data_IF_242925311949
#
_entry.id   IF_242925311949
#
_cell.length_a   1.000
_cell.length_b   1.000
_cell.length_c   1.000
_cell.angle_alpha   90.00
_cell.angle_beta   90.00
_cell.angle_gamma   90.00
#
_symmetry.space_group_name_H-M   'P 1'
#
loop_
_entity.id
_entity.type
_entity.pdbx_description
1 polymer ?
#
# COMPACT_ATOMS: atom_id res chain seq x y z
N UNK A 1 52.85 -10.83 -7.22
CA UNK A 1 52.01 -9.81 -8.27
C UNK A 1 50.48 -9.53 -7.02
N UNK A 2 50.99 -8.30 -6.37
CA UNK A 2 49.57 -7.49 -5.78
C UNK A 2 48.24 -7.11 -6.66
N UNK A 3 47.52 -7.46 -6.42
CA UNK A 3 46.40 -6.96 -7.41
C UNK A 3 46.53 -5.49 -7.66
N UNK A 4 45.97 -5.02 -8.91
CA UNK A 4 46.05 -3.41 -8.93
C UNK A 4 45.05 -2.72 -8.23
N UNK A 5 44.11 -3.35 -7.65
CA UNK A 5 43.06 -2.25 -6.76
C UNK A 5 42.82 -2.79 -5.53
N UNK A 6 42.72 -2.09 -4.95
CA UNK A 6 41.84 -1.84 -3.17
C UNK A 6 41.34 -2.88 -2.69
N UNK A 7 41.07 -3.94 -2.03
CA UNK A 7 40.74 -4.84 -0.90
C UNK A 7 40.35 -4.02 0.58
N UNK A 8 39.32 -3.83 0.33
CA UNK A 8 39.00 -3.58 2.23
C UNK A 8 37.99 -4.33 2.60
N UNK A 9 38.60 -4.44 3.80
CA UNK A 9 37.40 -5.28 5.13
C UNK A 9 37.18 -4.87 6.07
N UNK A 10 35.76 -4.37 6.39
CA UNK A 10 35.26 -3.68 7.10
C UNK A 10 34.44 -4.35 8.06
N UNK A 11 34.60 -4.07 9.73
CA UNK A 11 33.53 -4.80 10.70
C UNK A 11 33.50 -3.75 11.65
N UNK A 12 32.35 -2.99 11.74
CA UNK A 12 31.53 -2.06 12.13
C UNK A 12 30.68 -2.50 13.15
N UNK A 13 31.00 -2.26 14.43
CA UNK A 13 29.76 -2.12 15.31
C UNK A 13 29.48 -0.85 15.87
N UNK A 14 27.67 -0.31 16.23
CA UNK A 14 27.50 0.57 16.58
C UNK A 14 26.64 0.89 17.26
N UNK A 15 26.63 1.04 18.38
CA UNK A 15 25.75 1.63 19.83
C UNK A 15 24.23 2.22 18.36
N UNK A 16 24.37 3.13 18.17
CA UNK A 16 23.34 3.84 17.64
C UNK A 16 24.31 4.69 16.42
N UNK A 17 23.14 4.12 14.70
CA UNK A 17 23.81 4.51 13.67
C UNK A 17 22.40 5.38 12.94
N UNK A 18 22.76 7.05 12.25
CA UNK A 18 21.80 7.94 11.98
C UNK A 18 22.30 8.71 10.94
N UNK A 19 21.62 7.06 9.91
CA UNK A 19 21.96 7.47 8.62
C UNK A 19 21.32 8.90 7.74
N UNK A 20 19.93 9.56 8.26
CA UNK A 20 19.31 10.94 7.59
C UNK A 20 20.39 11.89 8.07
N UNK A 21 21.33 11.97 9.13
CA UNK A 21 22.75 12.77 9.45
C UNK A 21 24.06 12.63 8.23
N UNK A 22 24.44 11.22 8.39
CA UNK A 22 25.27 10.91 7.53
C UNK A 22 25.26 11.25 5.78
N UNK A 23 23.63 10.79 5.37
CA UNK A 23 23.84 11.24 4.11
C UNK A 23 23.34 12.25 3.75
N UNK A 24 22.93 13.46 4.35
CA UNK A 24 22.47 14.77 4.31
C UNK A 24 23.73 15.83 4.90
N UNK A 25 24.62 14.98 5.54
CA UNK A 25 25.45 15.67 4.90
C UNK A 25 26.79 15.10 3.68
N UNK A 26 26.32 14.20 3.15
CA UNK A 26 27.21 14.06 1.58
C UNK A 26 26.33 15.06 0.49
N UNK A 27 25.47 16.07 1.43
CA UNK A 27 25.07 16.68 0.15
C UNK A 27 25.58 18.56 0.78
N UNK A 28 26.19 18.68 1.62
CA UNK A 28 26.75 19.46 2.24
C UNK A 28 28.34 19.59 1.80
N UNK A 29 28.02 20.43 0.51
CA UNK A 29 29.11 20.98 0.13
C UNK A 29 28.16 22.20 -0.48
N UNK A 30 28.20 23.63 0.67
CA UNK A 30 27.48 24.54 0.37
C UNK A 30 26.79 25.04 1.05
N UNK A 31 27.01 25.41 1.78
CA UNK A 31 26.13 26.91 2.61
C UNK A 31 27.03 26.97 4.18
N UNK A 32 27.95 27.36 4.48
CA UNK A 32 28.71 27.78 5.40
C UNK A 32 28.53 29.65 5.12
N UNK A 33 27.48 29.94 5.10
CA UNK A 33 27.27 31.48 5.70
C UNK A 33 26.90 31.73 6.93
N UNK A 34 27.56 32.06 7.83
CA UNK A 34 27.44 33.11 9.21
C UNK A 34 27.09 34.27 8.87
N UNK A 35 25.78 34.08 9.22
CA UNK A 35 25.37 35.58 9.62
C UNK A 35 26.67 36.73 10.35
N UNK A 36 27.01 37.44 9.28
CA UNK A 36 27.64 38.74 9.62
C UNK A 36 26.68 39.74 9.02
N UNK A 37 26.32 41.05 9.80
CA UNK A 37 25.70 41.95 8.67
C UNK A 37 26.46 42.82 8.19
N UNK A 38 26.90 43.44 7.07
CA UNK A 38 27.57 43.86 6.51
C UNK A 38 27.28 44.54 4.97
N UNK A 39 26.47 45.62 4.98
CA UNK A 39 26.31 46.81 3.46
C UNK A 39 26.64 45.87 2.22
N UNK A 40 25.99 46.31 1.48
CA UNK A 40 26.40 46.68 -0.28
C UNK A 40 27.25 46.24 -0.91
N UNK A 41 26.83 45.53 -1.70
CA UNK A 41 26.70 45.39 -3.45
C UNK A 41 26.01 44.33 -4.12
N UNK A 42 24.77 44.64 -5.12
CA UNK A 42 24.14 43.91 -6.01
C UNK A 42 25.30 43.02 -6.81
N UNK A 43 25.81 41.85 -6.55
CA UNK A 43 26.05 41.18 -7.54
C UNK A 43 25.14 40.21 -8.23
N UNK A 44 24.54 40.14 -9.34
CA UNK A 44 23.65 39.75 -9.91
C UNK A 44 24.08 38.06 -9.89
N UNK A 45 24.31 36.84 -8.67
CA UNK A 45 24.95 35.68 -8.80
C UNK A 45 24.00 35.03 -10.17
N UNK A 46 24.51 34.33 -11.16
CA UNK A 46 24.11 33.85 -11.89
C UNK A 46 23.99 32.85 -11.22
N UNK A 47 22.43 31.83 -11.71
CA UNK A 47 21.90 30.39 -10.54
C UNK A 47 23.28 29.65 -11.70
N UNK A 48 24.10 29.26 -10.66
CA UNK A 48 25.25 27.59 -10.67
C UNK A 48 24.22 26.83 -10.68
N UNK A 49 23.41 26.61 -11.75
CA UNK A 49 23.15 25.34 -11.90
C UNK A 49 24.07 23.89 -11.41
N UNK A 50 24.01 23.81 -10.23
CA UNK A 50 24.38 22.27 -9.35
C UNK A 50 23.50 21.20 -10.61
N UNK A 51 24.18 21.05 -11.39
CA UNK A 51 23.76 19.94 -11.91
C UNK A 51 24.33 18.72 -11.43
N UNK A 52 23.22 18.40 -10.49
CA UNK A 52 23.78 16.81 -9.83
C UNK A 52 23.42 15.67 -10.52
N UNK A 53 24.10 15.55 -11.75
CA UNK A 53 24.04 14.63 -12.66
C UNK A 53 24.02 13.41 -11.68
N UNK A 54 23.52 12.86 -11.51
CA UNK A 54 23.03 11.24 -10.59
C UNK A 54 23.58 9.98 -11.51
N UNK A 55 24.33 10.75 -12.58
CA UNK A 55 25.05 9.83 -13.31
C UNK A 55 26.35 9.12 -12.81
N UNK A 56 27.01 10.05 -11.85
CA UNK A 56 28.13 9.93 -11.12
C UNK A 56 28.17 8.53 -10.00
N UNK A 57 26.96 8.87 -9.52
CA UNK A 57 26.85 7.73 -8.07
C UNK A 57 27.45 6.87 -8.05
N UNK A 58 27.45 6.14 -8.59
CA UNK A 58 27.87 4.16 -8.66
C UNK A 58 29.10 4.69 -9.37
N UNK A 59 29.52 5.13 -10.03
CA UNK A 59 31.34 4.99 -10.64
C UNK A 59 32.43 5.08 -9.33
N UNK A 60 32.55 5.18 -8.22
CA UNK A 60 33.58 5.04 -7.54
C UNK A 60 33.20 3.44 -6.77
N UNK A 61 32.05 2.74 -6.82
CA UNK A 61 32.04 1.38 -6.61
C UNK A 61 32.95 0.44 -7.60
N UNK A 62 33.76 0.98 -8.63
CA UNK A 62 33.94 0.26 -9.51
C UNK A 62 35.24 0.22 -9.12
N UNK A 63 35.75 1.05 -8.16
CA UNK A 63 37.56 1.22 -8.14
C UNK A 63 38.37 0.70 -6.96
N UNK A 64 37.35 -0.34 -6.55
CA UNK A 64 37.59 -1.05 -5.34
C UNK A 64 36.87 -2.50 -5.25
N UNK A 65 37.47 -3.42 -4.48
CA UNK A 65 36.44 -4.92 -3.83
C UNK A 65 36.39 -4.61 -2.24
N UNK A 66 35.73 -4.41 -1.22
CA UNK A 66 35.16 -4.53 -0.36
C UNK A 66 34.23 -5.50 0.04
N UNK A 67 34.64 -6.23 1.73
CA UNK A 67 33.34 -6.59 2.29
C UNK A 67 33.15 -5.63 4.02
N UNK A 68 31.86 -5.81 3.81
CA UNK A 68 31.37 -4.67 5.13
C UNK A 68 30.50 -5.98 5.78
N UNK A 69 30.88 -5.88 6.89
CA UNK A 69 29.68 -6.57 8.14
C UNK A 69 29.44 -5.66 8.80
N UNK A 70 28.22 -4.85 9.23
CA UNK A 70 27.70 -3.86 10.63
C UNK A 70 26.79 -4.56 11.17
N UNK A 71 26.88 -4.26 12.26
CA UNK A 71 25.94 -4.54 13.36
C UNK A 71 25.76 -3.54 13.57
N UNK A 72 24.45 -3.09 14.09
CA UNK A 72 23.88 -1.64 14.81
C UNK A 72 22.95 -1.78 16.08
N UNK A 73 22.91 -1.56 17.52
CA UNK A 73 21.67 -2.03 18.26
C UNK A 73 21.04 -0.74 17.74
N UNK A 74 21.23 0.04 17.37
CA UNK A 74 19.76 1.12 16.82
C UNK A 74 20.12 1.64 15.50
N UNK A 75 19.53 1.74 14.13
CA UNK A 75 19.59 2.52 13.25
C UNK A 75 18.47 3.82 12.50
N UNK A 76 18.73 4.54 12.57
CA UNK A 76 17.66 5.26 11.97
C UNK A 76 17.94 6.40 10.51
N UNK A 77 17.05 6.15 9.82
CA UNK A 77 17.08 6.16 8.29
C UNK A 77 15.24 6.55 7.89
N UNK A 78 15.04 8.01 7.26
CA UNK A 78 13.66 8.51 6.77
C UNK A 78 13.11 8.69 8.02
N UNK A 79 13.21 8.98 9.45
CA UNK A 79 13.14 8.67 10.36
C UNK A 79 12.29 7.64 11.21
N UNK A 80 12.53 6.22 10.16
CA UNK A 80 12.19 4.84 10.88
C UNK A 80 13.50 4.63 11.70
N UNK A 81 12.89 3.71 12.71
CA UNK A 81 13.84 3.57 14.04
C UNK A 81 14.07 1.76 13.74
N UNK A 82 15.57 1.91 13.09
CA UNK A 82 15.76 -0.01 13.27
C UNK A 82 16.44 -0.39 14.66
N UNK A 83 15.91 -1.29 14.91
CA UNK A 83 16.70 -2.21 15.73
C UNK A 83 17.20 -3.24 15.29
N UNK A 84 18.15 -3.75 16.71
CA UNK A 84 19.00 -4.94 15.75
C UNK A 84 19.88 -5.37 14.52
N UNK A 85 20.16 -4.41 14.29
CA UNK A 85 20.30 -3.94 12.41
C UNK A 85 21.53 -5.16 11.98
N UNK A 86 21.35 -6.03 11.18
CA UNK A 86 22.67 -6.63 10.50
C UNK A 86 22.80 -6.67 9.22
N UNK A 87 23.87 -6.48 8.61
CA UNK A 87 24.23 -6.27 7.27
C UNK A 87 25.58 -7.02 6.86
N UNK A 88 25.63 -7.89 5.81
CA UNK A 88 26.73 -8.00 5.28
C UNK A 88 26.61 -7.83 3.78
N UNK A 89 27.59 -6.48 3.48
CA UNK A 89 27.69 -6.15 1.67
C UNK A 89 29.12 -6.72 1.23
N UNK A 90 28.84 -7.02 0.07
CA UNK A 90 30.27 -6.94 -0.66
C UNK A 90 30.36 -6.04 -2.13
N UNK A 91 31.26 -5.94 -1.88
CA UNK A 91 31.49 -4.58 -3.35
C UNK A 91 32.75 -5.67 -4.15
N UNK A 92 32.31 -5.68 -5.54
CA UNK A 92 33.27 -6.14 -6.44
C UNK A 92 33.27 -5.49 -7.52
N UNK A 93 34.37 -4.50 -7.92
CA UNK A 93 34.10 -3.55 -9.26
C UNK A 93 33.02 -3.14 -9.22
N UNK A 94 32.42 -2.35 -8.83
CA UNK A 94 31.10 -2.18 -9.01
C UNK A 94 29.78 -3.28 -9.25
N UNK A 95 30.11 -4.56 -8.74
CA UNK A 95 28.75 -5.46 -8.09
C UNK A 95 28.97 -5.41 -6.92
N UNK A 96 28.09 -4.77 -6.48
CA UNK A 96 27.65 -4.42 -5.30
C UNK A 96 26.58 -5.83 -4.68
N UNK A 97 26.66 -6.86 -3.79
CA UNK A 97 25.69 -7.22 -3.47
C UNK A 97 25.33 -7.49 -1.87
N UNK A 98 24.26 -7.39 -1.26
CA UNK A 98 24.06 -7.38 0.11
C UNK A 98 23.34 -8.90 0.18
N UNK A 99 24.40 -9.66 0.85
CA UNK A 99 24.29 -11.34 1.47
C UNK A 99 23.33 -11.40 2.71
N UNK A 100 23.11 -10.35 3.38
CA UNK A 100 22.21 -10.17 4.61
C UNK A 100 21.92 -8.53 4.98
N UNK A 101 20.72 -8.23 5.18
CA UNK A 101 19.90 -6.65 5.59
C UNK A 101 18.76 -7.19 6.34
N UNK A 102 19.06 -6.53 7.72
CA UNK A 102 17.81 -7.63 8.38
C UNK A 102 18.04 -6.65 9.74
N UNK A 103 16.97 -6.39 10.51
CA UNK A 103 16.57 -5.99 11.66
C UNK A 103 15.09 -5.85 11.91
N UNK A 104 14.50 -5.00 12.73
CA UNK A 104 13.15 -5.02 13.28
C UNK A 104 12.91 -3.53 13.32
N UNK A 105 11.50 -3.59 12.81
CA UNK A 105 10.26 -1.89 12.61
C UNK A 105 9.43 -2.09 13.38
N UNK A 106 9.11 -1.42 14.03
CA UNK A 106 7.95 -1.03 14.64
C UNK A 106 7.24 -2.28 15.42
N UNK A 107 8.35 -3.15 15.66
CA UNK A 107 7.53 -4.74 16.24
C UNK A 107 7.63 -5.59 15.31
N UNK A 108 7.91 -5.83 13.76
CA UNK A 108 7.89 -6.32 12.60
C UNK A 108 9.68 -6.51 12.39
N UNK A 109 9.94 -7.75 11.63
CA UNK A 109 10.89 -7.86 11.28
C UNK A 109 11.12 -7.52 9.70
N UNK A 110 12.22 -6.91 9.10
CA UNK A 110 12.70 -7.06 7.83
C UNK A 110 13.57 -7.56 7.49
N UNK A 111 13.64 -7.79 6.38
CA UNK A 111 14.95 -8.49 5.54
C UNK A 111 15.04 -7.88 4.21
N UNK A 112 16.23 -7.63 3.62
CA UNK A 112 16.24 -6.61 2.28
C UNK A 112 17.64 -7.22 1.37
N UNK A 113 17.89 -8.60 1.15
CA UNK A 113 18.79 -8.66 0.29
C UNK A 113 19.00 -8.56 -1.49
N UNK A 114 19.39 -8.52 -2.18
CA UNK A 114 19.31 -7.46 -2.85
C UNK A 114 21.18 -7.41 -3.85
N UNK A 115 21.22 -6.84 -5.17
CA UNK A 115 22.08 -6.73 -5.84
C UNK A 115 21.89 -5.34 -6.36
N UNK A 116 23.17 -4.50 -6.88
CA UNK A 116 23.19 -3.99 -7.83
C UNK A 116 24.63 -3.69 -8.77
N UNK A 117 24.68 -3.59 -9.70
CA UNK A 117 25.31 -4.19 -11.03
C UNK A 117 25.59 -2.98 -11.56
N UNK A 118 26.75 -2.14 -11.08
CA UNK A 118 26.79 -0.85 -11.80
C UNK A 118 28.32 -0.39 -12.45
N UNK A 119 28.04 -1.89 -13.33
CA UNK A 119 29.35 -2.04 -14.33
C UNK A 119 29.42 -1.43 -15.78
N UNK A 120 28.11 -1.26 -15.98
CA UNK A 120 27.27 -1.11 -17.23
C UNK A 120 27.13 0.33 -17.00
N UNK A 121 27.01 1.17 -18.41
CA UNK A 121 26.27 2.49 -18.39
C UNK A 121 25.36 3.29 -17.26
N UNK A 122 24.17 2.14 -17.90
CA UNK A 122 23.36 2.11 -16.58
C UNK A 122 23.02 1.26 -15.63
N UNK A 123 22.94 1.76 -14.19
CA UNK A 123 22.78 0.53 -13.43
C UNK A 123 22.00 -0.30 -13.73
N UNK A 124 21.98 -1.60 -12.73
CA UNK A 124 20.77 -1.98 -12.64
C UNK A 124 20.36 -2.95 -11.28
N UNK A 125 19.66 -2.62 -10.25
CA UNK A 125 19.40 -3.09 -8.87
C UNK A 125 18.29 -4.39 -9.38
N UNK A 126 18.64 -5.24 -8.11
CA UNK A 126 17.58 -6.43 -8.13
C UNK A 126 17.56 -6.34 -6.31
N UNK A 127 15.66 -6.32 -5.84
CA UNK A 127 15.56 -6.64 -4.60
C UNK A 127 15.26 -7.85 -3.95
N UNK A 128 14.63 -8.82 -3.47
CA UNK A 128 13.75 -9.28 -2.43
C UNK A 128 13.48 -8.97 -0.89
N UNK A 129 12.75 -7.88 -0.96
CA UNK A 129 12.18 -7.57 0.20
C UNK A 129 11.19 -8.88 0.96
N UNK A 130 11.85 -8.76 1.96
CA UNK A 130 10.57 -9.93 2.95
C UNK A 130 10.72 -8.71 4.57
N UNK A 131 9.08 -8.76 4.55
CA UNK A 131 8.82 -7.94 5.63
C UNK A 131 7.45 -8.75 6.60
N UNK A 132 7.85 -9.05 7.89
CA UNK A 132 6.96 -9.55 8.61
C UNK A 132 6.15 -9.00 9.45
N UNK A 133 4.87 -8.66 9.81
CA UNK A 133 4.21 -7.59 10.61
C UNK A 133 4.68 -6.45 10.98
N UNK A 134 5.61 -6.10 9.92
CA UNK A 134 5.86 -4.42 9.97
C UNK A 134 4.80 -3.57 9.92
N UNK A 135 4.85 -1.58 10.36
CA UNK A 135 3.79 -1.13 10.64
C UNK A 135 3.63 -0.14 9.10
N UNK A 136 2.65 -0.41 8.47
CA UNK A 136 2.60 0.01 6.99
C UNK A 136 2.85 1.78 7.18
N UNK A 137 1.96 2.48 8.39
CA UNK A 137 2.07 3.67 8.29
C UNK A 137 3.46 4.33 8.49
N UNK A 138 4.37 3.65 9.09
CA UNK A 138 5.39 3.78 8.97
C UNK A 138 6.32 3.84 7.98
N UNK A 139 6.00 2.85 6.80
CA UNK A 139 6.32 3.21 5.84
C UNK A 139 6.08 4.45 4.99
N UNK A 140 4.29 4.30 5.14
CA UNK A 140 3.63 5.58 4.01
C UNK A 140 4.39 7.17 4.47
N UNK A 141 4.28 7.12 5.69
CA UNK A 141 5.30 8.21 6.36
C UNK A 141 6.42 8.66 5.82
N UNK A 142 7.64 7.94 5.99
CA UNK A 142 8.65 7.62 5.78
C UNK A 142 8.94 8.41 4.35
N UNK A 143 7.69 7.53 3.38
CA UNK A 143 8.04 8.17 1.86
C UNK A 143 7.16 9.23 1.70
N UNK A 144 7.00 9.82 2.75
CA UNK A 144 5.55 10.80 2.10
C UNK A 144 4.01 10.47 1.49
N UNK A 145 3.83 9.39 1.59
CA UNK A 145 2.16 9.02 1.22
C UNK A 145 1.18 9.66 1.92
N UNK A 146 0.32 10.85 1.93
CA UNK A 146 -0.85 10.73 2.33
C UNK A 146 -1.61 9.84 2.23
N UNK A 147 -1.80 8.17 2.53
CA UNK A 147 -2.46 7.71 2.76
C UNK A 147 -2.49 7.23 4.14
N UNK A 148 -4.15 7.69 4.36
CA UNK A 148 -4.28 6.51 6.13
C UNK A 148 -4.75 5.73 6.14
N UNK A 149 -3.63 4.85 5.83
CA UNK A 149 -3.49 3.20 6.42
C UNK A 149 -2.48 2.73 7.50
N UNK A 150 -3.15 2.10 8.81
CA UNK A 150 -2.35 1.52 9.55
C UNK A 150 -2.98 -0.12 9.28
N UNK A 151 -1.80 -0.69 10.40
CA UNK A 151 -2.36 -2.33 10.09
C UNK A 151 -0.36 -3.00 10.02
N UNK A 152 -0.47 -4.47 10.46
CA UNK A 152 1.09 -5.24 10.12
C UNK A 152 0.97 -5.61 9.17
N UNK A 153 2.06 -4.78 8.07
CA UNK A 153 2.24 -5.59 6.94
C UNK A 153 3.62 -6.35 6.87
N UNK A 154 2.94 -8.00 6.12
CA UNK A 154 3.66 -9.00 5.72
C UNK A 154 3.67 -8.77 4.04
N UNK A 155 5.20 -8.83 3.87
CA UNK A 155 5.55 -8.94 2.39
C UNK A 155 6.35 -9.86 1.97
N UNK A 156 6.41 -10.78 0.84
CA UNK A 156 7.29 -11.07 -0.19
C UNK A 156 7.43 -10.53 -1.17
N UNK A 157 8.21 -10.32 -1.95
CA UNK A 157 8.60 -9.72 -3.07
C UNK A 157 9.39 -9.54 -4.13
N UNK A 158 9.88 -9.69 -5.72
CA UNK A 158 11.21 -8.79 -6.03
C UNK A 158 10.79 -7.90 -6.75
N UNK A 159 11.53 -6.89 -6.82
CA UNK A 159 11.99 -5.42 -7.30
C UNK A 159 13.38 -5.17 -7.56
N UNK A 160 12.91 -4.97 -9.28
CA UNK A 160 14.13 -4.64 -10.21
C UNK A 160 14.17 -2.97 -10.27
N UNK A 161 15.13 -2.15 -10.70
CA UNK A 161 15.00 -0.74 -11.21
C UNK A 161 16.06 -0.64 -11.58
N UNK A 162 16.77 0.78 -11.80
CA UNK A 162 17.66 1.49 -12.35
C UNK A 162 18.72 1.97 -10.69
N UNK A 163 18.31 2.94 -10.51
CA UNK A 163 19.20 3.63 -9.35
C UNK A 163 18.29 3.56 -7.85
N UNK A 164 19.05 3.48 -6.48
CA UNK A 164 18.17 3.01 -5.40
C UNK A 164 18.14 4.29 -4.60
N UNK A 165 17.12 4.98 -5.34
CA UNK A 165 16.42 6.45 -4.56
C UNK A 165 14.79 6.46 -4.73
N UNK A 166 14.54 6.64 -3.77
CA UNK A 166 12.36 7.07 -3.67
C UNK A 166 11.98 7.45 -5.34
N UNK A 167 12.38 8.38 -5.61
CA UNK A 167 12.28 8.97 -6.93
C UNK A 167 12.62 8.34 -8.05
N UNK A 168 13.17 7.46 -8.16
CA UNK A 168 13.22 6.48 -9.41
C UNK A 168 12.52 5.11 -9.03
N UNK A 169 12.10 4.90 -7.82
CA UNK A 169 11.58 3.49 -7.42
C UNK A 169 10.09 4.03 -7.90
N UNK A 170 9.30 5.07 -8.05
CA UNK A 170 8.10 6.09 -8.30
C UNK A 170 8.34 5.70 -9.77
N UNK A 171 8.95 6.04 -10.39
CA UNK A 171 9.09 6.34 -12.15
C UNK A 171 9.57 4.94 -12.90
N UNK A 172 10.49 4.04 -12.37
CA UNK A 172 10.99 3.24 -12.92
C UNK A 172 11.17 1.51 -12.98
N UNK A 173 11.23 1.40 -11.43
CA UNK A 173 11.03 0.41 -10.51
C UNK A 173 9.91 -0.55 -11.32
N UNK A 174 10.06 -1.44 -11.08
CA UNK A 174 9.19 -2.85 -11.28
C UNK A 174 9.70 -3.75 -10.51
N UNK A 175 8.09 -4.48 -10.45
CA UNK A 175 8.20 -5.52 -9.36
C UNK A 175 7.16 -6.84 -9.29
N UNK A 176 7.03 -7.41 -8.04
CA UNK A 176 5.51 -8.30 -7.56
C UNK A 176 5.86 -9.04 -6.50
N UNK A 177 5.08 -8.81 -5.93
CA UNK A 177 4.97 -9.35 -4.20
C UNK A 177 3.15 -9.89 -4.16
N UNK A 178 3.61 -10.77 -2.95
CA UNK A 178 2.11 -10.97 -2.19
C UNK A 178 2.15 -10.11 -0.99
N UNK A 179 1.35 -9.47 -0.69
CA UNK A 179 1.34 -8.73 0.98
C UNK A 179 -0.01 -9.33 1.33
N UNK A 180 -0.18 -9.17 2.85
CA UNK A 180 -0.82 -9.63 3.84
C UNK A 180 -0.79 -8.27 4.40
N UNK A 181 -1.89 -7.82 4.85
CA UNK A 181 -2.07 -6.59 5.94
C UNK A 181 -2.75 -7.54 7.08
N UNK A 182 -2.68 -7.24 8.12
CA UNK A 182 -3.45 -7.30 9.73
C UNK A 182 -3.60 -6.54 10.74
N UNK A 183 -5.13 -6.26 11.38
CA UNK A 183 -5.23 -5.31 11.87
C UNK A 183 -5.75 -4.29 11.05
N UNK A 184 -6.08 -3.89 10.26
CA UNK A 184 -6.17 -2.70 9.37
C UNK A 184 -7.12 -1.94 9.60
N UNK A 185 -6.87 -0.41 9.53
CA UNK A 185 -7.55 0.48 9.57
C UNK A 185 -7.31 1.59 8.50
N UNK A 186 -8.26 1.74 8.06
CA UNK A 186 -8.13 2.69 7.00
C UNK A 186 -9.50 4.31 7.18
N UNK A 187 -8.37 5.26 8.17
CA UNK A 187 -9.60 6.50 7.71
C UNK A 187 -9.78 6.99 6.43
N UNK A 188 -11.18 7.76 6.74
CA UNK A 188 -11.66 9.34 5.74
C UNK A 188 -13.08 7.74 4.64
N UNK A 189 -12.65 6.82 4.93
CA UNK A 189 -14.07 6.01 4.18
C UNK A 189 -14.31 4.67 5.25
N UNK A 190 -15.84 4.98 5.58
CA UNK A 190 -16.18 3.76 6.35
C UNK A 190 -16.93 2.76 5.13
N UNK A 191 -16.83 2.38 4.56
CA UNK A 191 -17.78 1.12 3.58
C UNK A 191 -18.43 0.36 4.29
N UNK A 192 -18.45 0.05 5.30
CA UNK A 192 -19.86 -0.07 5.68
C UNK A 192 -20.81 0.33 6.20
N UNK A 193 -20.54 1.64 6.69
CA UNK A 193 -21.60 2.98 6.44
C UNK A 193 -22.22 3.12 5.01
N UNK A 194 -21.11 3.31 4.46
CA UNK A 194 -21.94 3.59 3.16
C UNK A 194 -22.41 2.59 2.59
N UNK A 195 -22.18 1.28 2.42
CA UNK A 195 -23.49 0.67 1.85
C UNK A 195 -24.55 0.78 2.86
N UNK A 196 -24.78 0.57 4.31
CA UNK A 196 -25.51 0.48 5.19
C UNK A 196 -26.44 1.37 4.98
N UNK A 197 -26.11 2.30 4.71
CA UNK A 197 -26.88 4.57 4.21
C UNK A 197 -27.55 4.33 2.86
N UNK A 198 -26.68 3.12 2.31
CA UNK A 198 -27.18 2.80 0.82
C UNK A 198 -28.60 2.01 0.41
N UNK A 199 -28.42 1.03 1.51
CA UNK A 199 -29.23 -0.06 1.48
C UNK A 199 -30.56 0.88 2.08
N UNK A 200 -30.56 1.19 3.53
CA UNK A 200 -31.67 2.16 4.50
C UNK A 200 -32.18 3.12 3.21
N UNK A 201 -31.73 4.04 2.09
CA UNK A 201 -32.47 4.68 1.40
C UNK A 201 -33.07 3.84 0.37
N UNK A 202 -32.86 2.09 0.35
CA UNK A 202 -33.75 1.82 -1.05
C UNK A 202 -34.41 0.78 0.16
N UNK A 203 -34.47 0.46 0.97
CA UNK A 203 -35.36 -0.15 1.49
C UNK A 203 -35.53 0.04 3.40
N UNK A 204 -37.05 -0.40 3.89
CA UNK A 204 -37.20 -0.25 5.14
C UNK A 204 -36.31 -0.87 6.46
N UNK A 205 -34.87 -1.22 5.66
CA UNK A 205 -33.75 -1.28 7.13
C UNK A 205 -33.42 -0.22 7.82
N UNK A 206 -33.57 -0.08 8.95
CA UNK A 206 -32.49 0.74 9.70
C UNK A 206 -30.88 0.72 9.91
N UNK A 207 -29.81 1.20 9.89
CA UNK A 207 -28.49 1.25 10.38
C UNK A 207 -28.01 1.61 11.51
N UNK A 208 -27.27 1.29 12.47
CA UNK A 208 -26.47 1.85 14.11
C UNK A 208 -26.36 3.09 13.31
N UNK A 209 -26.10 3.98 14.95
CA UNK A 209 -25.78 5.63 14.42
C UNK A 209 -24.73 5.95 15.06
N UNK A 210 -23.75 4.96 15.20
CA UNK A 210 -22.52 5.25 16.19
C UNK A 210 -21.45 4.32 14.85
N UNK A 211 -21.14 5.39 13.80
CA UNK A 211 -19.60 4.77 13.07
C UNK A 211 -18.14 5.42 13.53
N UNK A 212 -17.50 4.80 13.70
CA UNK A 212 -16.10 5.01 13.78
C UNK A 212 -15.71 5.06 12.06
N UNK A 213 -15.41 6.42 11.95
CA UNK A 213 -15.42 6.83 10.18
C UNK A 213 -14.35 6.62 9.60
N UNK A 214 -13.79 4.86 10.01
CA UNK A 214 -12.75 4.30 9.18
C UNK A 214 -13.59 3.10 8.63
N UNK A 215 -12.70 2.24 7.78
CA UNK A 215 -12.67 0.65 7.42
C UNK A 215 -11.90 0.15 8.23
N UNK A 216 -12.49 -0.86 8.97
CA UNK A 216 -11.58 -1.98 9.43
C UNK A 216 -11.57 -3.69 9.36
N UNK A 217 -10.36 -3.95 9.10
CA UNK A 217 -10.23 -5.09 8.76
C UNK A 217 -9.67 -6.23 8.86
N UNK A 218 -9.77 -7.33 9.97
CA UNK A 218 -8.85 -7.85 10.83
C UNK A 218 -7.71 -8.38 9.73
N UNK A 219 -8.00 -9.06 8.29
CA UNK A 219 -6.93 -9.13 7.45
C UNK A 219 -7.23 -9.10 5.77
N UNK A 220 -6.17 -8.53 5.46
CA UNK A 220 -6.38 -8.05 3.76
C UNK A 220 -5.07 -9.04 2.87
N UNK A 221 -5.37 -9.60 2.37
CA UNK A 221 -4.27 -10.22 1.14
C UNK A 221 -4.56 -9.32 0.30
N UNK A 222 -3.51 -9.19 -0.91
CA UNK A 222 -3.10 -9.00 -2.07
C UNK A 222 -1.85 -9.29 -3.14
N UNK A 223 -2.14 -10.00 -4.24
CA UNK A 223 -1.13 -9.67 -5.27
C UNK A 223 -0.84 -8.35 -5.59
N UNK A 224 0.57 -8.06 -5.50
CA UNK A 224 1.03 -6.60 -6.20
C UNK A 224 1.46 -6.76 -6.81
N UNK A 225 1.42 -5.87 -7.99
CA UNK A 225 2.50 -5.78 -9.15
C UNK A 225 3.17 -4.00 -9.13
N UNK A 226 4.18 -4.05 -9.38
CA UNK A 226 4.71 -2.19 -9.87
C UNK A 226 5.04 -2.57 -11.25
N UNK A 227 4.91 -1.48 -11.84
CA UNK A 227 5.37 -1.11 -13.05
C UNK A 227 4.92 0.15 -13.40
N UNK A 228 6.20 0.92 -13.59
CA UNK A 228 7.25 2.40 -13.36
C UNK A 228 5.96 3.34 -13.10
N UNK A 229 5.79 2.99 -11.77
CA UNK A 229 5.23 3.90 -10.78
C UNK A 229 3.70 3.42 -10.92
N UNK A 230 3.16 2.94 -11.41
CA UNK A 230 1.88 2.22 -11.81
C UNK A 230 1.87 0.64 -10.51
N UNK A 231 1.01 0.68 -9.36
CA UNK A 231 1.09 -0.49 -8.26
C UNK A 231 -0.52 -0.47 -9.03
N UNK A 232 -0.95 -2.03 -9.83
CA UNK A 232 -1.87 -3.08 -9.78
C UNK A 232 -2.00 -4.26 -8.64
N UNK A 233 -2.75 -3.64 -7.73
CA UNK A 233 -3.64 -4.55 -6.67
C UNK A 233 -4.86 -6.01 -7.27
N UNK A 234 -4.28 -7.23 -7.25
CA UNK A 234 -5.07 -8.48 -8.23
C UNK A 234 -5.56 -9.38 -6.93
N UNK A 235 -6.73 -9.89 -6.88
CA UNK A 235 -7.30 -10.65 -5.90
C UNK A 235 -6.92 -10.07 -4.49
N UNK A 236 -7.40 -9.33 -4.32
CA UNK A 236 -7.62 -8.27 -3.06
C UNK A 236 -9.19 -9.46 -2.35
N UNK A 237 -8.46 -9.72 -1.35
CA UNK A 237 -9.47 -10.07 -0.08
C UNK A 237 -9.63 -9.30 1.12
N UNK A 238 -10.51 -9.17 1.50
CA UNK A 238 -10.73 -8.43 2.97
C UNK A 238 -11.80 -9.46 4.00
N UNK A 239 -11.41 -9.55 5.01
CA UNK A 239 -12.49 -9.59 6.41
C UNK A 239 -12.23 -9.01 7.33
N UNK A 240 -13.50 -9.19 7.90
CA UNK A 240 -14.06 -8.67 9.42
C UNK A 240 -15.11 -9.55 10.21
N UNK A 241 -15.40 -9.55 11.04
CA UNK A 241 -16.58 -9.94 11.60
C UNK A 241 -17.33 -9.27 11.44
N UNK A 242 -17.14 -8.09 10.72
CA UNK A 242 -18.69 -7.32 10.49
C UNK A 242 -18.77 -7.02 8.86
N UNK A 243 -17.16 -7.03 7.87
CA UNK A 243 -17.65 -7.51 6.48
C UNK A 243 -16.32 -8.00 6.67
N UNK A 244 -16.54 -8.26 4.47
CA UNK A 244 -16.04 -8.99 3.78
C UNK A 244 -15.71 -8.56 2.52
N UNK A 245 -14.48 -8.24 1.57
CA UNK A 245 -14.63 -7.41 0.34
C UNK A 245 -13.77 -8.45 -0.31
N UNK A 246 -13.91 -8.61 -1.39
CA UNK A 246 -13.01 -9.00 -2.99
C UNK A 246 -12.85 -7.62 -3.59
N UNK A 247 -11.77 -7.36 -4.45
CA UNK A 247 -11.32 -6.09 -5.10
C UNK A 247 -9.75 -6.53 -6.09
N UNK A 248 -9.74 -5.52 -6.72
CA UNK A 248 -8.91 -4.62 -7.35
C UNK A 248 -8.68 -3.99 -7.71
N UNK A 249 -7.76 -3.48 -8.16
CA UNK A 249 -7.66 -1.40 -8.75
C UNK A 249 -6.05 -1.38 -9.30
N UNK A 250 -5.75 0.29 -9.39
CA UNK A 250 -4.74 1.04 -9.63
C UNK A 250 -4.12 1.34 -8.59
N UNK A 251 -2.95 2.18 -8.52
CA UNK A 251 -2.38 2.92 -7.61
C UNK A 251 -1.59 3.95 -8.23
N UNK A 252 -1.18 5.11 -8.95
CA UNK A 252 0.23 5.56 -9.31
C UNK A 252 0.60 6.46 -8.26
N UNK A 253 1.83 5.69 -7.63
CA UNK A 253 2.95 6.51 -7.04
C UNK A 253 3.44 8.18 -7.12
N UNK A 254 3.16 7.83 -8.50
CA UNK A 254 4.08 9.58 -8.84
C UNK A 254 2.91 10.85 -9.15
N UNK A 255 1.33 10.32 -9.38
CA UNK A 255 0.28 11.22 -9.15
C UNK A 255 -0.62 11.20 -8.13
N UNK A 256 -0.38 10.38 -7.05
CA UNK A 256 -1.34 10.08 -6.02
C UNK A 256 -2.19 10.02 -6.20
N UNK A 257 -3.03 8.71 -7.13
CA UNK A 257 -4.33 9.00 -7.00
C UNK A 257 -4.88 7.57 -7.70
N UNK A 258 -5.34 6.68 -7.56
CA UNK A 258 -6.03 5.35 -7.44
C UNK A 258 -7.05 5.43 -8.47
N UNK A 259 -7.56 4.22 -8.82
CA UNK A 259 -8.79 3.61 -9.18
C UNK A 259 -9.08 2.00 -8.81
N UNK A 260 -9.97 2.29 -7.93
CA UNK A 260 -10.39 0.70 -6.84
C UNK A 260 -11.86 0.05 -7.12
N UNK A 261 -11.89 -0.78 -7.40
CA UNK A 261 -13.03 -1.40 -7.62
C UNK A 261 -13.38 -2.19 -6.11
N UNK A 262 -14.28 -2.67 -5.10
CA UNK A 262 -14.88 -3.48 -4.35
C UNK A 262 -16.00 -3.87 -4.59
N UNK A 263 -15.93 -5.47 -3.94
CA UNK A 263 -17.11 -5.80 -3.70
C UNK A 263 -17.72 -5.71 -2.02
N UNK A 264 -18.00 -5.26 -1.53
CA UNK A 264 -18.34 -5.24 -0.21
C UNK A 264 -19.53 -6.03 0.11
N UNK A 265 -19.56 -6.57 0.83
CA UNK A 265 -20.25 -7.60 1.89
C UNK A 265 -20.63 -7.57 3.28
N UNK A 266 -21.24 -6.18 3.95
CA UNK A 266 -21.82 -6.25 5.32
C UNK A 266 -22.16 -7.34 6.23
N UNK A 267 -21.79 -7.89 7.04
CA UNK A 267 -22.11 -9.31 7.62
C UNK A 267 -22.46 -9.07 8.84
N UNK A 268 -22.90 -7.34 9.80
CA UNK A 268 -23.21 -7.53 10.85
C UNK A 268 -23.63 -5.79 11.21
N UNK A 269 -24.01 -5.53 12.24
CA UNK A 269 -24.51 -3.78 12.25
C UNK A 269 -26.03 -3.98 11.94
N UNK A 270 -27.00 -4.59 11.10
CA UNK A 270 -28.42 -5.01 10.78
C UNK A 270 -29.41 -4.88 11.58
N UNK A 271 -30.30 -4.06 11.43
CA UNK A 271 -31.49 -3.89 12.14
C UNK A 271 -32.79 -4.21 11.47
N UNK A 272 -33.89 -4.93 11.98
CA UNK A 272 -35.03 -5.50 11.31
C UNK A 272 -35.18 -6.92 10.97
N UNK A 273 -35.95 -7.27 9.72
CA UNK A 273 -36.31 -8.54 9.16
C UNK A 273 -35.17 -9.47 9.54
N UNK A 274 -35.42 -10.31 9.91
CA UNK A 274 -34.10 -11.71 9.75
C UNK A 274 -33.65 -11.86 8.15
N UNK A 275 -34.85 -11.97 7.46
CA UNK A 275 -34.89 -12.63 5.98
C UNK A 275 -34.15 -11.47 5.03
N UNK A 276 -34.28 -10.53 5.49
CA UNK A 276 -34.01 -9.92 4.29
C UNK A 276 -32.06 -9.40 5.04
N UNK A 277 -32.10 -9.17 6.28
CA UNK A 277 -30.76 -9.33 6.89
C UNK A 277 -29.76 -10.16 6.19
N UNK A 278 -30.29 -11.45 6.37
CA UNK A 278 -29.56 -12.98 5.79
C UNK A 278 -29.12 -12.32 3.97
N UNK A 279 -30.22 -11.91 3.22
CA UNK A 279 -29.43 -11.99 2.29
C UNK A 279 -28.70 -10.65 1.91
N UNK A 280 -29.35 -9.72 2.49
CA UNK A 280 -27.95 -8.30 2.48
C UNK A 280 -26.54 -8.84 2.74
N UNK A 281 -26.23 -9.72 3.84
CA UNK A 281 -24.94 -10.59 4.49
C UNK A 281 -24.40 -11.16 3.74
N UNK A 282 -25.62 -11.41 2.05
CA UNK A 282 -24.91 -12.32 0.97
C UNK A 282 -24.96 -11.59 0.11
N UNK A 283 -25.20 -10.08 -0.48
CA UNK A 283 -25.31 -9.34 -1.10
C UNK A 283 -23.63 -8.95 -1.22
N UNK A 284 -23.21 -9.05 -2.38
CA UNK A 284 -21.82 -8.09 -2.55
C UNK A 284 -22.55 -6.79 -3.21
N UNK A 285 -22.05 -5.55 -2.98
CA UNK A 285 -21.95 -3.84 -3.18
C UNK A 285 -21.11 -3.56 -3.27
N UNK A 286 -20.90 -3.09 -5.37
CA UNK A 286 -19.62 -2.56 -5.65
C UNK A 286 -19.52 -1.20 -5.40
N UNK A 287 -18.44 -1.30 -5.02
CA UNK A 287 -18.17 0.29 -4.29
C UNK A 287 -16.65 0.65 -5.13
N UNK A 288 -16.64 1.79 -5.97
CA UNK A 288 -15.51 1.92 -6.74
C UNK A 288 -15.23 3.48 -5.79
N UNK A 289 -13.65 3.78 -5.79
CA UNK A 289 -13.13 4.41 -4.93
C UNK A 289 -12.20 4.70 -5.85
N UNK A 290 -12.23 6.60 -6.32
CA UNK A 290 -11.24 7.04 -7.46
C UNK A 290 -10.65 8.20 -7.16
N UNK A 291 -9.76 8.55 -8.10
CA UNK A 291 -9.06 10.35 -7.72
C UNK A 291 -7.72 10.37 -7.13
N UNK A 292 -7.59 11.71 -6.85
CA UNK A 292 -6.31 11.83 -5.96
C UNK A 292 -6.58 11.48 -4.36
N UNK A 293 -5.36 10.81 -3.51
CA UNK A 293 -5.53 10.04 -2.61
C UNK A 293 -6.31 10.96 -1.25
N UNK A 294 -5.72 12.40 -1.23
CA UNK A 294 -6.45 13.32 -0.24
C UNK A 294 -7.93 13.49 -0.87
N UNK A 295 -8.32 13.35 -2.03
CA UNK A 295 -9.17 14.03 -2.35
C UNK A 295 -10.53 12.69 -3.10
N UNK A 296 -10.57 11.50 -2.07
CA UNK A 296 -11.30 10.41 -2.60
C UNK A 296 -12.73 10.63 -3.35
N UNK A 297 -12.62 10.22 -4.36
CA UNK A 297 -14.22 10.14 -4.78
C UNK A 297 -15.05 8.63 -4.52
N UNK A 298 -16.15 8.56 -4.69
CA UNK A 298 -16.29 7.10 -4.41
C UNK A 298 -18.03 6.86 -5.44
N UNK A 299 -18.32 6.09 -5.97
CA UNK A 299 -19.33 5.51 -6.21
C UNK A 299 -20.40 3.82 -5.93
N UNK A 300 -21.32 3.86 -5.02
CA UNK A 300 -21.76 2.80 -5.39
C UNK A 300 -22.74 2.54 -6.32
N UNK A 301 -23.27 1.33 -6.74
CA UNK A 301 -23.93 0.73 -7.30
C UNK A 301 -24.99 -0.56 -6.89
N UNK A 302 -25.77 0.88 -6.09
CA UNK A 302 -26.41 -0.40 -4.99
C UNK A 302 -28.32 -1.08 -5.40
N UNK A 303 -28.37 0.39 -6.67
CA UNK A 303 -30.18 0.48 -6.48
C UNK A 303 -30.92 -0.64 -7.86
N UNK A 304 -29.71 -1.09 -8.83
CA UNK A 304 -30.06 -2.04 -9.39
C UNK A 304 -29.83 -3.32 -8.71
N UNK A 305 -29.39 -4.05 -8.33
CA UNK A 305 -28.40 -4.89 -7.23
C UNK A 305 -29.76 -4.95 -6.37
N UNK A 306 -29.92 -4.41 -5.31
CA UNK A 306 -30.63 -4.01 -4.27
C UNK A 306 -32.46 -4.40 -4.86
N UNK A 307 -32.74 -4.15 -6.12
CA UNK A 307 -34.50 -4.03 -6.09
C UNK A 307 -34.22 -5.39 -7.41
N UNK A 308 -33.33 -5.71 -8.08
CA UNK A 308 -33.75 -7.20 -8.58
C UNK A 308 -33.89 -7.96 -7.51
N UNK A 309 -32.76 -7.83 -6.55
CA UNK A 309 -33.12 -9.11 -5.13
C UNK A 309 -34.32 -9.00 -4.41
N UNK A 310 -34.27 -7.92 -4.27
CA UNK A 310 -35.82 -7.25 -3.71
C UNK A 310 -37.07 -7.79 -4.53
N UNK A 311 -37.07 -7.75 -5.60
CA UNK A 311 -38.15 -8.05 -6.97
C UNK A 311 -37.88 -9.90 -6.76
N UNK A 312 -36.82 -10.78 -6.53
CA UNK A 312 -36.51 -12.19 -6.83
C UNK A 312 -37.20 -12.65 -5.50
N UNK A 313 -37.30 -12.16 -4.29
CA UNK A 313 -37.81 -12.20 -2.93
C UNK A 313 -38.94 -12.08 -3.16
N UNK A 314 -39.93 -10.97 -3.40
CA UNK A 314 -41.09 -10.51 -3.70
C UNK A 314 -41.81 -11.19 -4.52
N UNK A 315 -41.60 -12.12 -5.82
CA UNK A 315 -41.56 -13.27 -6.65
C UNK A 315 -41.51 -14.21 -5.96
N UNK A 316 -40.63 -15.01 -5.07
CA UNK A 316 -40.49 -16.34 -4.52
C UNK A 316 -41.74 -16.37 -3.68
N UNK A 317 -42.07 -14.88 -2.56
CA UNK A 317 -43.00 -14.89 -1.70
C UNK A 317 -44.56 -15.37 -2.08
N UNK A 318 -44.42 -13.97 -3.18
CA UNK A 318 -45.86 -14.64 -4.33
C UNK A 318 -46.17 -15.49 -4.56
N UNK A 319 -45.06 -16.45 -5.02
CA UNK A 319 -44.96 -17.93 -5.78
C UNK A 319 -45.37 -18.91 -5.06
N UNK A 320 -44.64 -18.72 -3.28
CA UNK A 320 -44.73 -19.91 -2.49
C UNK A 320 -46.48 -19.82 -1.37
N UNK A 321 -46.91 -18.29 -1.85
CA UNK A 321 -48.14 -18.12 -0.98
C UNK A 321 -49.44 -18.51 -2.19
N UNK A 322 -49.02 -18.29 -3.66
CA UNK A 322 -49.80 -18.70 -4.85
C UNK A 322 -49.81 -20.14 -4.56
N UNK A 323 -48.78 -21.01 -4.20
CA UNK A 323 -48.75 -22.41 -4.26
C UNK A 323 -49.14 -23.01 -2.67
N UNK A 324 -49.34 -22.29 -2.14
CA UNK A 324 -50.37 -22.61 -0.18
C UNK A 324 -51.58 -22.42 -0.67
N UNK A 325 -51.66 -21.19 -1.33
CA UNK A 325 -53.10 -21.13 -1.57
C UNK A 325 -53.92 -21.55 -3.10
N UNK A 326 -53.50 -22.49 -3.71
CA UNK A 326 -53.52 -22.96 -5.27
C UNK A 326 -55.35 -23.14 -5.16
N UNK A 327 -55.83 -23.30 -3.75
CA UNK A 327 -57.47 -23.66 -3.87
C UNK A 327 -57.97 -22.49 -3.80
N UNK A 328 -57.36 -21.44 -3.50
CA UNK A 328 -58.58 -20.58 -3.84
C UNK A 328 -58.14 -19.18 -4.72
N UNK A 329 -59.36 -18.02 -5.14
CA UNK A 329 -59.52 -17.70 -6.69
C UNK A 329 -57.93 -16.81 -6.38
N UNK A 330 -57.51 -15.99 -5.31
CA UNK A 330 -56.93 -15.32 -5.05
C UNK A 330 -54.80 -15.64 -5.61
N UNK A 331 -55.12 -16.62 -4.88
CA UNK A 331 -53.82 -17.78 -5.24
C UNK A 331 -53.71 -18.10 -6.58
N UNK A 332 -54.84 -18.11 -7.78
CA UNK A 332 -54.62 -18.69 -9.12
C UNK A 332 -54.48 -17.42 -9.78
N UNK A 333 -55.38 -16.15 -8.87
CA UNK A 333 -55.03 -14.84 -9.94
C UNK A 333 -53.43 -14.47 -9.55
N UNK A 334 -53.03 -14.43 -8.20
CA UNK A 334 -51.44 -14.02 -8.45
C UNK A 334 -50.51 -14.87 -9.08
N UNK A 335 -50.79 -15.55 -9.11
CA UNK A 335 -49.99 -17.03 -9.97
C UNK A 335 -49.94 -16.17 -11.49
N UNK A 336 -51.08 -16.03 -12.14
CA UNK A 336 -50.91 -15.92 -13.32
C UNK A 336 -50.82 -14.50 -13.85
N UNK A 337 -50.57 -13.66 -12.57
CA UNK A 337 -50.08 -12.35 -12.93
C UNK A 337 -48.37 -11.99 -12.91
N UNK A 338 -47.87 -13.36 -11.79
CA UNK A 338 -46.40 -13.84 -11.72
C UNK A 338 -46.18 -14.16 -12.78
N UNK A 339 -46.47 -14.86 -13.69
CA UNK A 339 -46.41 -16.01 -14.96
C UNK A 339 -45.93 -14.38 -16.46
N UNK A 340 -46.96 -13.53 -16.01
CA UNK A 340 -47.08 -12.52 -16.97
C UNK A 340 -45.63 -11.33 -16.64
N UNK A 341 -45.23 -11.53 -15.75
CA UNK A 341 -43.83 -10.42 -14.93
C UNK A 341 -42.50 -11.07 -15.29
#
# INVERSE_FOLDING_TARGET
MLGDQPDWTLNLQAGTLNLDSLLSHASASGDNSVNQQGQSQNRQLRPVIADNDTQQDYNALRGFNARLNLTADQLQWRGMHFTQVKSEISNQQGLLTIHQMQGSLDGGRLSLPGSLDARGATPHASFQPQLDNVEIGSILKAFNYSINLTGKLSLTGEFSGGKIDADEFRRSWQGQAVTQLTDTRTEGLNFQQLVQQAVERSTNVQAQENYDNATRLDSVSTEFALNNGLVTLMHMQGQSDMMALTGQGELNLLKEDCDMLFNVRVLGGWKGESKLIDRLKQTAIPLRIYGNWQTLSYSLQVDQILRKQLQDEARKRLSEWAERNKNTQDGKDVKKLLDKL
#
